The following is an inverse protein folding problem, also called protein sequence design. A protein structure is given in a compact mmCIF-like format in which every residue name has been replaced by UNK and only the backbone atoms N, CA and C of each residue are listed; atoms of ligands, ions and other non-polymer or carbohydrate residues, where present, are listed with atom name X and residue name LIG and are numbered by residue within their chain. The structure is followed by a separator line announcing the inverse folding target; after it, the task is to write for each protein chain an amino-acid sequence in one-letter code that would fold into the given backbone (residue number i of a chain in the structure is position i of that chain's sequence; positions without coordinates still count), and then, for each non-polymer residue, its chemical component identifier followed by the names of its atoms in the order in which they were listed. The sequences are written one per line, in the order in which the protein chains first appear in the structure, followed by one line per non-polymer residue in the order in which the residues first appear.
data_IF_672911697059
#
_entry.id   IF_672911697059
#
_cell.length_a   1.000
_cell.length_b   1.000
_cell.length_c   1.000
_cell.angle_alpha   90.00
_cell.angle_beta   90.00
_cell.angle_gamma   90.00
#
_symmetry.space_group_name_H-M   'P 1'
#
loop_
_entity.id
_entity.type
_entity.pdbx_description
1 polymer ?
#
# COMPACT_ATOMS: atom_id res chain seq x y z
N UNK A 1 -4.22 46.00 -48.63
CA UNK A 1 -3.22 45.21 -48.57
C UNK A 1 -2.68 43.59 -47.66
N UNK A 2 -3.97 42.64 -48.21
CA UNK A 2 -4.14 41.99 -47.08
C UNK A 2 -2.93 40.84 -47.14
N UNK A 3 -2.21 40.34 -46.74
CA UNK A 3 -1.36 39.64 -47.14
C UNK A 3 -1.48 38.38 -45.79
N UNK A 4 -2.24 37.14 -46.80
CA UNK A 4 -2.12 36.08 -46.49
C UNK A 4 -0.99 34.78 -45.98
N UNK A 5 -0.68 34.61 -44.94
CA UNK A 5 0.65 34.11 -44.97
C UNK A 5 -0.03 32.30 -44.72
N UNK A 6 0.13 31.07 -45.68
CA UNK A 6 0.09 29.88 -45.81
C UNK A 6 0.66 29.61 -44.78
N UNK A 7 0.84 28.38 -43.48
CA UNK A 7 1.17 27.80 -42.85
C UNK A 7 1.25 26.12 -43.42
N UNK A 8 2.00 25.84 -44.45
CA UNK A 8 2.55 24.30 -44.61
C UNK A 8 2.21 23.74 -43.93
N UNK A 9 1.48 22.72 -43.25
CA UNK A 9 1.71 21.97 -42.69
C UNK A 9 2.57 20.43 -42.77
N UNK A 10 3.26 20.06 -42.38
CA UNK A 10 4.52 19.07 -42.93
C UNK A 10 3.21 17.90 -42.40
N UNK A 11 3.12 16.88 -42.99
CA UNK A 11 2.11 15.73 -42.96
C UNK A 11 3.56 15.01 -42.84
N UNK A 12 3.58 14.72 -41.53
CA UNK A 12 4.51 13.13 -41.32
C UNK A 12 4.21 12.26 -41.61
N UNK A 13 4.56 11.66 -42.81
CA UNK A 13 4.77 10.00 -42.87
C UNK A 13 5.02 9.45 -42.09
N UNK A 14 4.32 8.29 -41.07
CA UNK A 14 4.88 7.38 -40.00
C UNK A 14 5.87 6.55 -41.17
N UNK A 15 6.68 5.99 -40.50
CA UNK A 15 7.62 4.97 -41.21
C UNK A 15 6.97 3.49 -41.15
N UNK A 16 6.25 2.70 -42.63
CA UNK A 16 5.91 1.49 -41.91
C UNK A 16 6.58 0.76 -41.68
N UNK A 17 6.14 0.05 -40.40
CA UNK A 17 6.92 -0.59 -39.38
C UNK A 17 6.74 -2.07 -40.65
N UNK A 18 7.62 -2.64 -40.42
CA UNK A 18 7.85 -3.89 -41.37
C UNK A 18 7.22 -5.23 -40.46
N UNK A 19 6.17 -5.69 -41.22
CA UNK A 19 5.26 -6.97 -40.85
C UNK A 19 6.63 -7.59 -40.48
N UNK A 20 6.21 -7.67 -39.10
CA UNK A 20 6.16 -9.06 -38.14
C UNK A 20 6.83 -10.10 -39.20
N UNK A 21 7.76 -11.23 -39.30
CA UNK A 21 7.63 -12.43 -39.65
C UNK A 21 6.27 -13.31 -38.82
N UNK A 22 5.20 -13.84 -39.55
CA UNK A 22 4.37 -14.76 -39.40
C UNK A 22 5.07 -15.99 -38.36
N UNK A 23 5.22 -16.16 -37.28
CA UNK A 23 5.35 -17.26 -36.86
C UNK A 23 5.05 -18.70 -36.65
N UNK A 24 5.37 -19.50 -37.35
CA UNK A 24 4.73 -20.97 -38.04
C UNK A 24 4.06 -21.22 -36.55
N UNK A 25 2.46 -21.67 -36.65
CA UNK A 25 1.92 -21.99 -35.60
C UNK A 25 2.37 -23.12 -35.14
N UNK A 26 2.55 -23.14 -34.35
CA UNK A 26 3.09 -24.38 -33.40
C UNK A 26 2.17 -25.76 -32.65
N UNK A 27 1.41 -26.08 -33.55
CA UNK A 27 1.10 -27.46 -33.12
C UNK A 27 1.42 -28.19 -31.93
N UNK A 28 1.03 -27.88 -30.92
CA UNK A 28 1.34 -29.06 -29.91
C UNK A 28 0.99 -30.42 -29.93
N UNK A 29 1.68 -31.35 -30.30
CA UNK A 29 1.00 -32.50 -30.43
C UNK A 29 0.41 -33.19 -29.19
N UNK A 30 -0.94 -33.96 -29.53
CA UNK A 30 -1.87 -34.20 -28.23
C UNK A 30 -1.15 -34.69 -27.01
N UNK A 31 0.20 -35.22 -27.18
CA UNK A 31 0.95 -36.04 -25.92
C UNK A 31 1.14 -35.04 -24.74
N UNK A 32 1.14 -33.43 -25.37
CA UNK A 32 1.85 -32.37 -24.22
C UNK A 32 0.95 -32.82 -23.12
N UNK A 33 -0.35 -33.07 -23.04
CA UNK A 33 -1.10 -32.96 -21.77
C UNK A 33 -0.64 -33.69 -20.47
N UNK A 34 0.51 -32.96 -20.50
CA UNK A 34 1.55 -32.66 -18.75
C UNK A 34 0.29 -32.05 -17.76
N UNK A 35 -0.18 -33.13 -17.41
CA UNK A 35 -0.48 -32.44 -16.16
C UNK A 35 0.00 -31.97 -15.15
N UNK A 36 0.71 -30.31 -15.28
CA UNK A 36 1.59 -29.65 -14.01
C UNK A 36 0.64 -30.11 -12.94
N UNK A 37 2.01 -30.56 -11.90
CA UNK A 37 1.17 -30.84 -10.70
C UNK A 37 0.91 -29.27 -10.10
N UNK A 38 -0.08 -29.18 -9.54
CA UNK A 38 -0.68 -27.66 -8.96
C UNK A 38 1.09 -27.41 -8.22
N UNK A 39 1.63 -26.33 -8.79
CA UNK A 39 2.63 -25.71 -7.99
C UNK A 39 1.90 -24.64 -7.00
N UNK A 40 2.39 -25.12 -6.24
CA UNK A 40 1.97 -24.26 -4.62
C UNK A 40 2.46 -23.47 -4.33
N UNK A 41 2.38 -22.07 -4.90
CA UNK A 41 2.93 -20.75 -5.34
C UNK A 41 3.41 -20.28 -3.70
N UNK A 42 4.03 -20.37 -2.79
CA UNK A 42 4.38 -20.14 -1.31
C UNK A 42 4.02 -18.22 -1.61
N UNK A 43 3.36 -17.96 -0.63
CA UNK A 43 2.54 -16.71 -0.69
C UNK A 43 3.31 -16.34 0.65
N UNK A 44 4.24 -15.46 0.64
CA UNK A 44 4.67 -14.74 1.95
C UNK A 44 3.90 -14.02 2.55
N UNK A 45 3.97 -14.19 4.13
CA UNK A 45 3.54 -13.00 4.80
C UNK A 45 4.17 -11.94 4.57
N UNK A 46 3.78 -10.94 4.53
CA UNK A 46 4.73 -9.05 4.23
C UNK A 46 3.88 -8.81 5.15
N UNK A 47 4.82 -8.24 6.16
CA UNK A 47 4.20 -6.99 7.63
C UNK A 47 5.01 -5.80 7.05
N UNK A 48 4.24 -4.77 7.01
CA UNK A 48 4.58 -3.41 7.17
C UNK A 48 3.74 -2.60 7.97
N UNK A 49 4.73 -1.57 8.78
CA UNK A 49 4.31 -0.65 9.62
C UNK A 49 4.37 -1.31 10.79
N UNK A 50 3.42 -0.50 11.78
CA UNK A 50 2.97 -0.76 13.05
C UNK A 50 2.25 -2.16 13.02
N UNK A 51 2.93 -2.79 14.34
CA UNK A 51 2.10 -3.72 14.49
C UNK A 51 1.17 -3.84 15.77
N UNK A 52 0.29 -3.16 15.70
CA UNK A 52 -0.84 -3.43 16.99
C UNK A 52 -1.43 -3.96 17.56
N UNK A 53 -1.74 -4.54 18.97
CA UNK A 53 -2.62 -5.06 19.77
C UNK A 53 -4.10 -4.16 19.96
N UNK A 54 -4.95 -4.83 19.46
CA UNK A 54 -6.07 -4.02 19.73
C UNK A 54 -6.16 -3.66 21.56
N UNK A 55 -5.56 -4.70 22.07
CA UNK A 55 -5.79 -5.24 23.36
C UNK A 55 -5.47 -3.56 24.00
N UNK A 56 -3.93 -3.67 23.89
CA UNK A 56 -2.88 -2.37 23.82
C UNK A 56 -3.33 -0.55 23.59
N UNK A 57 -4.55 -0.81 22.20
CA UNK A 57 -5.27 0.43 21.78
C UNK A 57 -5.84 0.67 22.62
N UNK A 58 -6.68 -0.18 23.28
CA UNK A 58 -7.70 -0.25 24.06
C UNK A 58 -7.24 0.46 25.52
N UNK A 59 -6.15 0.25 25.91
CA UNK A 59 -5.53 0.53 27.13
C UNK A 59 -5.05 2.15 27.11
N UNK A 60 -5.09 3.06 26.01
CA UNK A 60 -5.13 4.04 25.51
C UNK A 60 -5.60 4.93 26.20
N UNK A 61 -5.56 6.04 27.05
CA UNK A 61 -6.07 7.14 27.99
C UNK A 61 -5.69 8.56 27.76
N UNK A 62 -6.49 9.44 27.51
CA UNK A 62 -6.34 10.77 27.37
C UNK A 62 -5.60 11.64 28.72
N UNK A 63 -4.49 12.07 28.55
CA UNK A 63 -3.47 12.33 29.69
C UNK A 63 -2.12 11.15 29.81
N UNK A 64 -2.14 10.30 28.98
CA UNK A 64 -0.74 9.42 28.67
C UNK A 64 0.37 10.09 28.16
N UNK A 65 1.52 10.10 29.19
CA UNK A 65 2.35 10.67 28.43
C UNK A 65 3.38 9.79 27.43
N UNK A 66 3.88 10.39 26.71
CA UNK A 66 4.71 10.16 25.39
C UNK A 66 5.43 8.79 25.73
N UNK A 67 6.05 8.54 26.65
CA UNK A 67 7.07 7.52 26.97
C UNK A 67 5.33 5.95 27.21
N UNK A 68 4.75 6.65 27.80
CA UNK A 68 3.82 5.79 28.35
C UNK A 68 2.81 4.83 27.25
N UNK A 69 2.54 6.27 26.28
CA UNK A 69 2.32 5.39 25.02
C UNK A 69 3.80 4.31 24.37
N UNK A 70 4.57 4.70 23.88
CA UNK A 70 5.67 4.17 23.59
C UNK A 70 6.15 2.44 24.24
N UNK A 71 5.88 3.03 25.43
CA UNK A 71 6.15 1.72 26.27
C UNK A 71 4.51 0.76 26.45
N UNK A 72 3.75 1.01 25.89
CA UNK A 72 2.43 0.35 25.78
C UNK A 72 2.14 -0.39 24.41
N UNK A 73 2.31 0.50 22.91
CA UNK A 73 1.96 0.11 21.76
C UNK A 73 3.45 0.44 20.95
N UNK A 74 4.12 0.37 21.58
CA UNK A 74 5.45 0.73 20.61
C UNK A 74 6.01 2.15 19.94
N UNK A 75 6.88 2.10 19.00
CA UNK A 75 7.33 3.39 18.14
C UNK A 75 5.93 3.84 17.37
N UNK A 76 5.61 5.06 16.86
CA UNK A 76 4.50 5.33 15.79
C UNK A 76 5.67 5.31 14.36
N UNK A 77 4.45 4.81 13.63
CA UNK A 77 5.23 4.79 11.68
C UNK A 77 5.56 5.55 11.39
N UNK A 78 5.01 6.97 11.87
CA UNK A 78 5.41 8.27 11.31
C UNK A 78 5.24 9.13 12.51
N UNK A 79 6.80 9.82 12.68
CA UNK A 79 6.74 10.97 13.29
C UNK A 79 6.81 12.22 12.56
N UNK A 80 6.15 13.05 12.51
CA UNK A 80 6.66 14.29 11.48
C UNK A 80 7.50 15.07 12.16
N UNK A 81 8.28 15.62 11.92
CA UNK A 81 9.51 16.85 12.20
C UNK A 81 8.20 17.84 12.57
N UNK A 82 8.09 18.23 11.27
CA UNK A 82 6.60 19.49 11.30
C UNK A 82 5.35 19.74 11.97
N UNK A 83 4.70 18.44 11.94
CA UNK A 83 3.71 17.90 13.19
C UNK A 83 4.31 17.31 14.49
N UNK A 84 5.17 18.08 15.28
CA UNK A 84 5.69 17.01 16.16
C UNK A 84 4.56 16.53 17.35
N UNK A 85 3.54 17.43 17.58
CA UNK A 85 2.29 16.84 18.36
C UNK A 85 1.52 15.56 18.21
N UNK A 86 1.48 15.20 16.73
CA UNK A 86 0.83 13.96 15.98
C UNK A 86 1.84 12.83 15.72
N UNK A 87 1.24 11.80 16.06
CA UNK A 87 1.52 10.41 15.80
C UNK A 87 0.98 9.74 15.31
N UNK A 88 1.25 9.21 13.76
CA UNK A 88 0.40 8.09 13.48
C UNK A 88 1.16 6.64 13.13
N UNK A 89 0.26 5.61 13.59
CA UNK A 89 0.53 4.02 13.29
C UNK A 89 -0.40 3.86 12.08
N UNK A 90 0.09 2.94 11.36
CA UNK A 90 -0.16 2.77 9.91
C UNK A 90 0.24 1.29 9.71
N UNK A 91 -0.52 0.57 9.90
CA UNK A 91 -0.04 -0.80 9.06
C UNK A 91 -0.86 -0.95 8.12
N UNK A 92 0.18 -1.80 7.01
CA UNK A 92 -0.06 -2.40 5.25
C UNK A 92 0.37 -4.11 5.42
N UNK A 93 -0.39 -4.67 5.66
CA UNK A 93 -0.01 -5.90 5.48
C UNK A 93 -0.61 -7.37 5.00
N UNK A 94 -0.22 -7.71 4.52
CA UNK A 94 -0.50 -8.61 3.55
C UNK A 94 -0.28 -9.99 4.17
N UNK A 95 -1.11 -10.93 4.94
CA UNK A 95 -1.40 -12.51 5.14
C UNK A 95 -1.70 -13.62 4.34
N UNK A 96 -0.42 -14.24 3.91
CA UNK A 96 -0.51 -15.62 2.55
C UNK A 96 -1.07 -15.21 1.34
N UNK A 97 -0.69 -13.76 1.29
CA UNK A 97 -1.11 -13.56 0.01
C UNK A 97 -2.38 -12.98 -1.09
N UNK A 98 -3.29 -13.13 0.71
CA UNK A 98 -4.86 -12.90 0.16
C UNK A 98 -5.58 -12.24 1.05
N UNK A 99 -4.80 -11.79 2.54
CA UNK A 99 -6.13 -10.76 3.26
C UNK A 99 -5.01 -9.95 3.87
N UNK A 100 -5.54 -8.38 3.87
CA UNK A 100 -5.25 -7.40 3.96
C UNK A 100 -5.36 -7.35 5.09
N UNK A 101 -4.27 -6.33 5.84
CA UNK A 101 -4.71 -5.56 7.12
C UNK A 101 -4.32 -3.99 6.68
N UNK A 102 -5.05 -3.39 7.14
CA UNK A 102 -5.00 -2.16 6.57
C UNK A 102 -5.89 -1.32 7.70
N UNK A 103 -4.93 -0.30 9.23
CA UNK A 103 -5.32 0.41 9.86
C UNK A 103 -4.64 1.54 10.15
N UNK A 104 -5.42 2.77 10.41
CA UNK A 104 -4.82 3.92 10.78
C UNK A 104 -5.21 4.41 12.15
N UNK A 105 -3.90 4.56 13.00
CA UNK A 105 -4.46 5.06 14.20
C UNK A 105 -3.73 6.19 14.59
N UNK A 106 -4.30 7.49 14.67
CA UNK A 106 -3.34 8.54 14.89
C UNK A 106 -3.55 9.28 16.23
N UNK A 107 -2.69 9.71 16.97
CA UNK A 107 -2.61 10.19 18.06
C UNK A 107 -2.11 12.09 18.24
N UNK A 108 -3.04 12.94 18.79
CA UNK A 108 -2.68 13.94 18.97
C UNK A 108 -2.21 14.02 20.91
N UNK A 109 -1.17 15.22 20.61
CA UNK A 109 -0.44 15.40 22.28
C UNK A 109 -0.39 16.80 22.29
N UNK A 110 -0.93 17.09 23.33
CA UNK A 110 -0.48 18.64 23.81
C UNK A 110 0.58 18.27 24.65
N UNK A 111 1.57 19.31 24.20
CA UNK A 111 3.07 18.88 24.80
C UNK A 111 3.18 17.42 24.61
N UNK A 112 3.56 16.94 26.14
CA UNK A 112 3.95 15.76 26.56
C UNK A 112 3.26 14.39 26.69
N UNK A 113 1.90 15.21 26.82
CA UNK A 113 0.41 14.36 27.21
C UNK A 113 -0.67 14.00 25.76
N UNK A 114 -1.15 12.98 25.89
CA UNK A 114 -2.11 12.32 25.03
C UNK A 114 -3.64 13.13 25.13
N UNK A 115 -3.62 14.21 23.85
CA UNK A 115 -4.80 15.46 23.96
C UNK A 115 -6.07 14.53 23.05
N UNK A 116 -5.90 13.76 22.33
CA UNK A 116 -6.57 13.17 20.85
C UNK A 116 -6.21 11.60 20.73
N UNK A 117 -6.98 10.79 20.74
CA UNK A 117 -6.60 9.74 19.95
C UNK A 117 -7.82 9.57 18.73
N UNK A 118 -7.72 9.29 17.78
CA UNK A 118 -8.43 8.86 16.52
C UNK A 118 -8.39 7.58 16.19
N UNK A 119 -9.58 6.54 16.40
CA UNK A 119 -9.68 5.09 16.44
C UNK A 119 -10.10 4.72 14.97
N UNK A 120 -10.72 5.51 14.14
CA UNK A 120 -11.80 5.59 13.44
C UNK A 120 -11.13 4.93 12.16
N UNK A 121 -9.63 4.50 12.27
CA UNK A 121 -9.13 4.14 10.95
C UNK A 121 -8.80 2.75 11.40
N UNK A 122 -9.17 2.01 12.37
CA UNK A 122 -9.11 0.73 13.23
C UNK A 122 -9.77 -0.49 12.88
N UNK A 123 -11.20 -0.22 11.94
CA UNK A 123 -11.40 -1.26 11.12
C UNK A 123 -10.97 -2.66 10.40
N UNK A 124 -9.67 -2.46 10.10
CA UNK A 124 -8.94 -3.35 9.90
C UNK A 124 -8.41 -4.44 11.01
N UNK A 125 -8.40 -3.78 12.54
CA UNK A 125 -7.92 -4.81 13.46
C UNK A 125 -9.80 -5.62 14.05
N UNK A 126 -10.37 -5.30 13.79
CA UNK A 126 -11.75 -6.13 14.68
C UNK A 126 -11.95 -6.92 13.81
N UNK A 127 -11.16 -7.50 12.73
CA UNK A 127 -11.40 -9.06 11.82
C UNK A 127 -11.30 -10.18 11.78
N UNK A 128 -9.82 -10.09 13.04
CA UNK A 128 -8.86 -11.19 13.44
C UNK A 128 -8.80 -11.97 14.49
N UNK A 129 -10.00 -11.28 15.49
CA UNK A 129 -10.30 -12.53 16.70
C UNK A 129 -11.83 -13.80 15.94
#
# INVERSE_FOLDING_TARGET
MLTFMFLSGCSNSLPKIPEMPKFPKFSMPSWTKVSLPSIDIYKPTILQGSILDIKDVNQLELGMSKSAVIDLIGTPSISDPFHKYQWDYINHSTIDGEQEIHYHLKLVFSGDVLSEIDKSGLNGLSSNQ
#
